data_IF_592558139073
#
_entry.id   IF_592558139073
#
_cell.length_a   1.000
_cell.length_b   1.000
_cell.length_c   1.000
_cell.angle_alpha   90.00
_cell.angle_beta   90.00
_cell.angle_gamma   90.00
#
_symmetry.space_group_name_H-M   'P 1'
#
loop_
_entity.id
_entity.type
_entity.pdbx_description
1 polymer ?
#
# COMPACT_ATOMS: atom_id res chain seq x y z
N UNK A 1 -14.31 -0.19 -14.09
CA UNK A 1 -13.27 -0.59 -13.53
C UNK A 1 -12.40 0.46 -13.77
N UNK A 2 -12.11 1.93 -13.18
CA UNK A 2 -10.52 2.66 -13.56
C UNK A 2 -9.49 2.23 -13.55
N UNK A 3 -8.60 2.73 -14.23
CA UNK A 3 -7.25 2.32 -14.66
C UNK A 3 -6.42 2.55 -12.53
N UNK A 4 -7.07 3.65 -11.92
CA UNK A 4 -6.86 4.31 -11.09
C UNK A 4 -6.85 3.18 -9.51
N UNK A 5 -8.73 2.91 -9.92
CA UNK A 5 -8.73 1.41 -8.88
C UNK A 5 -7.99 0.10 -9.13
N UNK A 6 -7.51 -0.34 -10.26
CA UNK A 6 -6.50 -1.21 -10.64
C UNK A 6 -5.12 -1.61 -9.78
N UNK A 7 -5.20 -0.21 -10.24
CA UNK A 7 -3.10 -0.01 -9.22
C UNK A 7 -3.56 -0.02 -7.66
N UNK A 8 -4.64 0.71 -7.12
CA UNK A 8 -4.43 0.77 -5.91
C UNK A 8 -4.60 -0.85 -4.85
N UNK A 9 -5.60 -1.61 -5.67
CA UNK A 9 -5.49 -2.96 -5.51
C UNK A 9 -4.26 -3.88 -5.91
N UNK A 10 -3.99 -3.67 -6.97
CA UNK A 10 -2.12 -4.24 -6.82
C UNK A 10 -1.16 -3.82 -5.52
N UNK A 11 -1.32 -2.48 -5.41
CA UNK A 11 -0.83 -2.12 -3.93
C UNK A 11 -1.30 -2.93 -2.95
N UNK A 12 -2.15 -3.35 -2.58
CA UNK A 12 -3.03 -3.91 -1.54
C UNK A 12 -2.30 -4.93 -1.62
N UNK A 13 -2.89 -5.94 -2.87
CA UNK A 13 -2.09 -7.49 -2.71
C UNK A 13 -0.78 -7.69 -2.43
N UNK A 14 -0.05 -6.53 -2.63
CA UNK A 14 1.17 -6.50 -2.99
C UNK A 14 2.15 -6.29 -1.29
N UNK A 15 1.57 -5.60 -0.83
CA UNK A 15 1.54 -4.80 0.38
C UNK A 15 1.18 -6.14 1.54
N UNK A 16 0.28 -6.66 1.11
CA UNK A 16 -0.68 -7.98 1.85
C UNK A 16 0.60 -9.29 1.84
N UNK A 17 0.87 -9.39 0.82
CA UNK A 17 2.09 -10.56 0.46
C UNK A 17 3.51 -10.25 1.06
N UNK A 18 3.85 -9.02 0.73
CA UNK A 18 5.16 -8.51 1.68
C UNK A 18 5.07 -8.84 3.27
N UNK A 19 3.74 -8.25 4.34
CA UNK A 19 3.45 -8.64 5.17
C UNK A 19 2.88 -9.87 5.56
N UNK A 20 2.62 -10.81 5.00
CA UNK A 20 2.89 -12.31 5.12
C UNK A 20 4.23 -13.12 5.43
N UNK A 21 5.32 -12.41 4.17
CA UNK A 21 6.62 -13.16 4.15
C UNK A 21 7.44 -12.28 5.44
N UNK A 22 6.92 -10.91 5.70
CA UNK A 22 7.46 -9.86 7.03
C UNK A 22 6.98 -9.31 7.67
N UNK A 23 6.42 -10.04 9.28
CA UNK A 23 4.96 -9.37 9.49
C UNK A 23 5.82 -7.66 10.38
N UNK A 24 7.02 -7.54 10.22
CA UNK A 24 8.03 -6.92 11.09
C UNK A 24 8.29 -5.80 10.21
N UNK A 25 8.11 -6.46 8.70
CA UNK A 25 8.41 -5.12 7.86
C UNK A 25 7.96 -3.52 8.36
N UNK A 26 8.61 -2.51 7.73
CA UNK A 26 8.30 -0.90 8.35
C UNK A 26 6.98 -1.16 7.26
N UNK A 27 5.77 -1.09 7.47
CA UNK A 27 4.85 -0.51 6.67
C UNK A 27 5.19 0.60 6.33
N UNK A 28 5.12 1.93 6.90
CA UNK A 28 5.31 2.74 6.35
C UNK A 28 5.92 3.05 4.80
N UNK A 29 7.72 2.34 5.24
CA UNK A 29 8.63 2.04 4.00
C UNK A 29 7.64 1.19 2.70
N UNK A 30 6.30 0.07 3.01
CA UNK A 30 5.94 -0.57 2.26
C UNK A 30 4.81 0.10 1.31
N UNK A 31 4.47 1.29 2.33
CA UNK A 31 3.65 1.70 1.65
C UNK A 31 4.09 2.78 0.57
N UNK A 32 5.21 3.97 0.95
CA UNK A 32 6.02 4.53 0.05
C UNK A 32 6.46 4.07 -1.26
N UNK A 33 6.96 2.28 -0.80
CA UNK A 33 7.01 2.00 -2.42
C UNK A 33 6.37 1.44 -2.89
N UNK A 34 5.25 1.17 -2.00
CA UNK A 34 4.03 0.81 -3.21
C UNK A 34 3.30 1.87 -4.23
N UNK A 35 3.12 3.19 -3.30
CA UNK A 35 3.28 4.39 -3.56
C UNK A 35 3.63 4.66 -4.83
N UNK A 36 5.09 4.15 -5.48
CA UNK A 36 6.22 5.21 -6.46
C UNK A 36 6.03 3.94 -7.40
N UNK A 37 5.36 2.67 -7.23
CA UNK A 37 5.57 1.55 -8.13
C UNK A 37 4.63 1.37 -8.51
N UNK A 38 3.52 1.26 -8.24
CA UNK A 38 1.98 1.48 -8.40
C UNK A 38 1.33 2.59 -9.33
N UNK A 39 2.40 4.06 -8.89
CA UNK A 39 1.96 5.40 -9.37
C UNK A 39 0.73 5.96 -8.82
N UNK A 40 0.76 5.77 -7.28
CA UNK A 40 -0.39 6.15 -6.76
C UNK A 40 -0.74 7.39 -6.54
N UNK A 41 -2.17 7.77 -6.26
CA UNK A 41 -2.49 8.93 -6.30
C UNK A 41 -2.32 9.76 -4.68
N UNK A 42 -2.47 10.77 -4.09
CA UNK A 42 -1.93 11.04 -2.60
C UNK A 42 -3.55 10.73 -1.72
N UNK A 43 -4.30 10.49 -2.76
CA UNK A 43 -5.50 9.76 -1.97
C UNK A 43 -5.73 8.34 -1.50
N UNK A 44 -5.05 8.02 -2.56
CA UNK A 44 -4.53 6.17 -2.29
C UNK A 44 -3.81 5.97 -1.77
N UNK A 45 -2.60 6.34 -1.39
CA UNK A 45 -1.50 6.62 -0.29
C UNK A 45 -2.21 6.40 0.76
N UNK A 46 -3.09 7.84 1.36
CA UNK A 46 -3.72 7.62 2.38
C UNK A 46 -4.71 6.53 2.58
N UNK A 47 -5.13 6.16 1.95
CA UNK A 47 -6.04 5.37 2.07
C UNK A 47 -4.90 3.41 2.64
N UNK A 48 -3.85 3.62 1.73
CA UNK A 48 -2.98 2.76 2.55
C UNK A 48 -2.40 2.78 3.67
N UNK A 49 -2.28 3.95 4.38
CA UNK A 49 -1.81 4.68 6.07
C UNK A 49 -2.52 4.45 6.45
N UNK A 50 -4.03 4.60 6.04
CA UNK A 50 -5.10 3.85 7.30
C UNK A 50 -5.42 2.60 7.39
N UNK A 51 -5.17 1.86 6.25
CA UNK A 51 -5.38 0.81 5.93
C UNK A 51 -4.16 -0.48 6.85
N UNK A 52 -3.36 -0.18 6.28
CA UNK A 52 -1.85 -0.67 7.18
C UNK A 52 -1.02 0.03 7.90
N UNK A 53 -1.91 1.42 8.11
CA UNK A 53 -0.96 2.28 9.24
C UNK A 53 -1.15 1.53 10.95
N UNK A 54 -0.40 1.44 11.73
CA UNK A 54 0.11 0.86 12.67
C UNK A 54 -0.96 2.12 13.38
N UNK A 55 -2.35 1.97 14.38
CA UNK A 55 -2.82 3.07 15.04
C UNK A 55 -1.94 3.11 16.26
N UNK A 56 -1.65 4.82 15.82
CA UNK A 56 -0.35 5.29 16.98
C UNK A 56 -0.41 4.96 18.16
#
# INVERSE_FOLDING_TARGET
MTIQDAALHRAVEWMSDRLKEEPNANRGELIDQASREFGLTPLQEEFLYRQFGKPA
#
